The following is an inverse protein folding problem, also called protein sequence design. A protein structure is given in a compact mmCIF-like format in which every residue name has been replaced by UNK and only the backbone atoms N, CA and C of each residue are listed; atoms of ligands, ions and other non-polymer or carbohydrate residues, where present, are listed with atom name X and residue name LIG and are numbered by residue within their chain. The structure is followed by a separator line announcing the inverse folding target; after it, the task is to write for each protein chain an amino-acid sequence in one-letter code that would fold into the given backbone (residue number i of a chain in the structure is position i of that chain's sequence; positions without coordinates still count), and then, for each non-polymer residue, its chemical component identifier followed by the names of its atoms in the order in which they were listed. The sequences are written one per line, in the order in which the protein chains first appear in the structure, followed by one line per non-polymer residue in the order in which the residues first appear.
data_IF_457663060592
#
_entry.id   IF_457663060592
#
_cell.length_a   1.000
_cell.length_b   1.000
_cell.length_c   1.000
_cell.angle_alpha   90.00
_cell.angle_beta   90.00
_cell.angle_gamma   90.00
#
_symmetry.space_group_name_H-M   'P 1'
#
loop_
_entity.id
_entity.type
_entity.pdbx_description
1 polymer ?
#
# COMPACT_ATOMS: atom_id res chain seq x y z
N UNK A 1 19.53 -2.63 -3.55
CA UNK A 1 18.72 -3.08 -2.58
C UNK A 1 19.40 -3.38 -1.17
N UNK A 2 18.80 -2.91 -0.18
CA UNK A 2 19.31 -2.70 1.04
C UNK A 2 18.55 -4.23 1.38
N UNK A 3 19.01 -4.53 2.36
CA UNK A 3 18.77 -5.68 3.35
C UNK A 3 17.25 -5.64 3.69
N UNK A 4 16.55 -4.54 4.43
CA UNK A 4 15.30 -4.38 4.71
C UNK A 4 14.38 -4.21 3.17
N UNK A 5 15.14 -3.43 2.54
CA UNK A 5 13.73 -3.87 1.43
C UNK A 5 13.94 -4.83 0.41
N UNK A 6 14.98 -5.96 0.66
CA UNK A 6 14.45 -7.36 0.16
C UNK A 6 13.17 -7.70 1.33
N UNK A 7 12.98 -7.72 2.55
CA UNK A 7 12.46 -8.30 3.88
C UNK A 7 11.14 -7.67 3.38
N UNK A 8 10.95 -6.50 3.11
CA UNK A 8 10.22 -5.83 3.04
C UNK A 8 9.29 -5.94 1.53
N UNK A 9 10.20 -6.18 0.23
CA UNK A 9 8.91 -6.62 -0.98
C UNK A 9 8.90 -8.36 -0.35
N UNK A 10 9.43 -8.72 0.23
CA UNK A 10 8.90 -10.60 0.11
C UNK A 10 7.64 -10.62 1.26
N UNK A 11 7.35 -9.96 2.34
CA UNK A 11 6.41 -9.76 3.34
C UNK A 11 5.32 -9.10 2.17
N UNK A 12 5.41 -7.97 1.72
CA UNK A 12 4.05 -7.21 0.80
C UNK A 12 3.60 -8.17 -0.09
N UNK A 13 5.11 -8.91 -0.73
CA UNK A 13 4.25 -9.76 -1.89
C UNK A 13 3.49 -11.24 -1.34
N UNK A 14 3.92 -11.19 -0.54
CA UNK A 14 3.55 -12.68 0.55
C UNK A 14 1.60 -11.92 0.77
N UNK A 15 2.22 -10.73 1.56
CA UNK A 15 0.77 -10.31 1.59
C UNK A 15 -0.49 -10.01 0.75
N UNK A 16 -0.24 -8.95 -0.39
CA UNK A 16 -1.04 -8.65 -1.46
C UNK A 16 -0.76 -8.77 -2.96
N UNK A 17 0.14 -9.55 -3.38
CA UNK A 17 0.53 -10.05 -4.42
C UNK A 17 0.00 -11.18 -5.11
N UNK A 18 -1.28 -11.06 -4.68
CA UNK A 18 -2.48 -11.85 -5.70
C UNK A 18 -3.96 -11.29 -5.07
N UNK A 19 -3.70 -10.44 -3.95
CA UNK A 19 -4.92 -9.79 -3.23
C UNK A 19 -5.91 -9.18 -4.00
N UNK A 20 -6.88 -8.85 -3.80
CA UNK A 20 -7.72 -7.90 -4.57
C UNK A 20 -8.05 -6.94 -3.64
N UNK A 21 -8.50 -5.79 -4.22
CA UNK A 21 -8.89 -4.44 -3.56
C UNK A 21 -10.59 -4.88 -3.03
N UNK A 22 -10.73 -4.77 -2.43
CA UNK A 22 -12.17 -5.11 -1.73
C UNK A 22 -12.90 -3.55 -1.39
N UNK A 23 -12.20 -2.45 -0.50
CA UNK A 23 -12.33 -1.28 -0.36
C UNK A 23 -11.84 -0.55 -0.67
N UNK A 24 -11.71 0.91 -0.28
CA UNK A 24 -11.01 2.13 -0.21
C UNK A 24 -11.79 3.52 0.14
N UNK A 25 -11.01 4.22 0.92
CA UNK A 25 -11.88 5.28 1.54
C UNK A 25 -10.97 6.47 2.27
N UNK A 26 -11.76 6.50 3.84
CA UNK A 26 -10.77 7.18 4.62
C UNK A 26 -11.10 7.11 6.33
N UNK A 27 -10.22 6.59 7.08
CA UNK A 27 -10.21 6.04 8.04
C UNK A 27 -9.50 7.52 9.30
N UNK A 28 -10.24 7.47 9.62
CA UNK A 28 -9.36 8.45 10.98
C UNK A 28 -8.82 9.64 10.51
N UNK A 29 -9.04 10.25 8.53
CA UNK A 29 -8.19 11.53 8.32
C UNK A 29 -7.35 11.01 7.52
N UNK A 30 -7.26 9.46 7.45
CA UNK A 30 -5.99 8.26 6.60
C UNK A 30 -6.72 8.03 5.61
N UNK A 31 -5.89 8.16 4.47
CA UNK A 31 -6.44 7.47 3.14
C UNK A 31 -6.15 5.64 3.32
N UNK A 32 -7.07 4.76 3.08
CA UNK A 32 -6.50 3.76 2.79
C UNK A 32 -7.15 2.79 1.76
N UNK A 33 -6.62 1.96 1.65
CA UNK A 33 -6.91 0.94 0.56
C UNK A 33 -6.79 -0.50 0.87
N UNK A 34 -7.57 -1.18 0.86
CA UNK A 34 -8.08 -2.71 1.85
C UNK A 34 -8.03 -3.67 0.57
N UNK A 35 -7.61 -4.68 0.71
CA UNK A 35 -6.70 -5.61 0.10
C UNK A 35 -7.68 -7.00 0.77
N UNK A 36 -8.34 -7.77 -0.10
CA UNK A 36 -8.52 -9.02 0.85
C UNK A 36 -7.96 -10.29 -0.63
N UNK A 37 -7.42 -11.17 0.23
CA UNK A 37 -7.34 -13.05 -0.16
C UNK A 37 -8.09 -14.02 0.19
N UNK A 38 -7.76 -14.83 0.04
CA UNK A 38 -8.63 -16.43 0.45
C UNK A 38 -8.47 -16.64 1.75
N UNK A 39 -7.61 -15.46 2.34
CA UNK A 39 -7.37 -15.89 4.13
C UNK A 39 -8.52 -15.14 4.45
N UNK A 40 -8.68 -15.32 6.15
CA UNK A 40 -9.78 -14.83 6.94
C UNK A 40 -9.84 -13.21 7.27
N UNK A 41 -8.35 -12.64 6.50
CA UNK A 41 -7.99 -11.07 7.30
C UNK A 41 -7.36 -10.50 6.24
N UNK A 42 -8.23 -9.01 6.61
CA UNK A 42 -7.74 -8.09 4.78
C UNK A 42 -6.40 -7.80 5.81
N UNK A 43 -6.07 -7.02 4.52
CA UNK A 43 -4.61 -6.28 4.30
C UNK A 43 -5.02 -4.63 3.90
N UNK A 44 -4.41 -4.36 5.34
CA UNK A 44 -4.75 -2.37 4.92
C UNK A 44 -3.72 -1.64 4.86
N UNK A 45 -3.57 -1.02 3.85
CA UNK A 45 -2.21 -0.19 3.15
C UNK A 45 -3.33 1.36 3.55
N UNK A 46 -2.51 1.80 4.42
CA UNK A 46 -3.04 3.40 5.32
C UNK A 46 -1.99 4.67 4.48
N UNK A 47 -2.00 5.42 4.33
CA UNK A 47 -1.17 6.61 3.16
C UNK A 47 -0.95 7.70 4.21
N UNK A 48 -0.04 8.32 4.70
CA UNK A 48 0.34 9.37 5.15
C UNK A 48 0.27 10.66 4.32
N UNK A 49 0.73 11.70 4.13
CA UNK A 49 0.94 12.94 3.20
C UNK A 49 1.71 12.67 2.31
N UNK A 50 1.53 12.08 1.55
CA UNK A 50 2.01 11.51 0.52
C UNK A 50 1.79 11.82 -0.97
N UNK A 51 2.77 11.83 -2.27
CA UNK A 51 2.61 12.03 -3.92
C UNK A 51 1.91 11.22 -4.18
N UNK A 52 0.88 10.56 -4.58
CA UNK A 52 0.16 8.92 -5.13
C UNK A 52 0.02 9.53 -7.11
N UNK A 53 0.82 8.44 -7.92
CA UNK A 53 1.06 9.33 -9.52
C UNK A 53 0.35 7.73 -10.28
N UNK A 54 -0.17 8.10 -10.79
CA UNK A 54 -0.39 6.67 -12.42
C UNK A 54 -0.55 6.58 -13.56
N UNK A 55 -0.71 5.97 -13.90
CA UNK A 55 -0.58 5.75 -15.87
C UNK A 55 -1.88 5.83 -15.60
N UNK A 56 -3.33 5.96 -15.13
CA UNK A 56 -4.63 6.81 -15.67
C UNK A 56 -4.47 8.29 -15.29
N UNK A 57 -4.75 8.60 -16.91
CA UNK A 57 -5.28 10.30 -17.06
C UNK A 57 -6.58 10.55 -16.72
N UNK A 58 -6.20 11.29 -15.57
CA UNK A 58 -7.90 11.75 -14.97
C UNK A 58 -7.99 13.46 -15.82
N UNK A 59 -9.14 13.47 -16.39
CA UNK A 59 -9.36 14.61 -17.22
C UNK A 59 -9.27 15.68 -17.04
N UNK A 60 -8.24 16.84 -17.58
CA UNK A 60 -8.23 18.09 -17.14
C UNK A 60 -9.39 19.06 -16.59
N UNK A 61 -10.43 18.77 -17.23
CA UNK A 61 -12.00 19.26 -16.78
C UNK A 61 -12.38 18.89 -15.64
N UNK A 62 -11.67 18.54 -14.32
CA UNK A 62 -12.22 18.04 -12.89
C UNK A 62 -11.47 18.85 -12.23
N UNK A 63 -11.87 19.97 -11.88
CA UNK A 63 -10.89 20.57 -10.34
C UNK A 63 -10.95 19.80 -9.37
N UNK A 64 -9.80 18.95 -9.24
CA UNK A 64 -10.32 17.86 -8.02
C UNK A 64 -8.99 18.09 -6.98
N UNK A 65 -9.20 18.21 -5.83
CA UNK A 65 -8.11 18.25 -4.94
C UNK A 65 -7.03 16.98 -5.25
N UNK A 66 -5.94 16.74 -4.10
CA UNK A 66 -5.27 15.93 -4.23
C UNK A 66 -6.09 14.08 -3.14
N UNK A 67 -6.70 14.62 -2.33
CA UNK A 67 -7.01 13.32 -1.48
C UNK A 67 -8.40 12.67 -2.57
N UNK A 68 -9.27 13.99 -3.20
CA UNK A 68 -10.24 13.70 -4.30
C UNK A 68 -9.44 12.80 -5.35
N UNK A 69 -8.28 13.15 -6.08
CA UNK A 69 -7.58 12.50 -7.20
C UNK A 69 -7.24 11.21 -6.46
N UNK A 70 -6.93 11.48 -5.38
CA UNK A 70 -6.38 9.67 -5.11
C UNK A 70 -7.81 8.86 -5.12
N UNK A 71 -8.91 9.40 -4.22
CA UNK A 71 -9.63 8.49 -4.08
C UNK A 71 -10.40 8.26 -5.61
N UNK A 72 -10.52 8.83 -6.81
CA UNK A 72 -10.71 8.84 -7.98
C UNK A 72 -9.50 7.70 -8.36
N UNK A 73 -8.41 7.57 -8.20
CA UNK A 73 -7.61 6.71 -8.70
C UNK A 73 -7.85 5.12 -7.86
N UNK A 74 -8.10 5.14 -6.59
CA UNK A 74 -8.86 4.33 -5.72
C UNK A 74 -9.85 3.32 -6.25
N UNK A 75 -10.87 4.49 -6.94
CA UNK A 75 -11.89 3.77 -7.99
C UNK A 75 -11.75 3.41 -9.02
N UNK A 76 -10.88 3.25 -9.54
CA UNK A 76 -9.96 2.52 -10.71
C UNK A 76 -9.46 0.80 -10.66
N UNK A 77 -9.52 0.76 -9.33
CA UNK A 77 -7.94 -0.43 -8.57
C UNK A 77 -9.87 -1.30 -8.03
N UNK A 78 -10.97 -0.58 -7.43
CA UNK A 78 -11.69 -1.45 -7.08
C UNK A 78 -11.96 -2.24 -7.57
N UNK A 79 -11.58 -3.57 -6.48
CA UNK A 79 -12.29 -4.96 -7.39
C UNK A 79 -11.54 -5.61 -8.31
N UNK A 80 -9.84 -5.16 -8.26
CA UNK A 80 -8.94 -5.45 -9.25
C UNK A 80 -8.14 -6.59 -8.34
N UNK A 81 -7.78 -7.15 -9.05
CA UNK A 81 -6.44 -8.44 -8.48
C UNK A 81 -5.44 -7.28 -8.42
N UNK A 82 -4.21 -7.44 -7.63
CA UNK A 82 -3.20 -7.52 -8.01
C UNK A 82 -2.01 -8.05 -8.71
N UNK A 83 -1.12 -7.54 -9.81
CA UNK A 83 -0.41 -8.86 -10.73
C UNK A 83 1.17 -8.54 -10.34
N UNK A 84 1.46 -7.27 -9.89
CA UNK A 84 2.99 -7.10 -9.26
C UNK A 84 2.83 -5.98 -8.36
N UNK A 85 3.73 -6.27 -7.39
CA UNK A 85 3.68 -5.34 -6.15
C UNK A 85 5.44 -5.24 -6.23
N UNK A 86 6.25 -4.34 -5.85
CA UNK A 86 7.62 -3.84 -5.69
C UNK A 86 8.11 -2.89 -4.70
N UNK A 87 8.96 -2.93 -4.10
CA UNK A 87 9.25 -1.32 -3.30
C UNK A 87 11.08 -1.28 -3.83
N UNK A 88 11.10 0.16 -3.55
CA UNK A 88 12.77 0.50 -3.78
C UNK A 88 13.12 0.90 -2.73
N UNK A 89 14.62 1.32 -2.79
CA UNK A 89 15.60 1.51 -1.55
C UNK A 89 14.98 2.99 -0.99
N UNK A 90 14.44 3.91 -1.94
CA UNK A 90 13.90 4.71 -1.43
C UNK A 90 12.40 4.96 -0.48
N UNK A 91 12.23 3.82 0.05
CA UNK A 91 10.82 3.59 0.31
C UNK A 91 9.34 3.65 -0.73
N UNK A 92 9.60 3.90 -2.35
CA UNK A 92 8.61 3.74 -3.23
C UNK A 92 7.76 2.52 -3.31
N UNK A 93 6.58 2.50 -3.11
CA UNK A 93 5.87 1.33 -3.37
C UNK A 93 5.21 1.74 -4.94
N UNK A 94 5.33 0.59 -6.07
CA UNK A 94 4.41 0.54 -7.30
C UNK A 94 3.46 -0.90 -6.67
N UNK A 95 2.63 -0.64 -7.20
CA UNK A 95 1.19 -1.95 -7.52
C UNK A 95 0.57 -1.68 -9.10
N UNK A 96 0.75 -2.80 -9.52
CA UNK A 96 -0.18 -2.94 -10.49
C UNK A 96 -0.91 -4.28 -10.47
N UNK A 97 -2.13 -3.72 -11.37
CA UNK A 97 -3.51 -4.29 -11.49
C UNK A 97 -3.68 -5.25 -12.66
N UNK A 98 -4.74 -6.15 -12.63
CA UNK A 98 -4.92 -6.88 -13.80
C UNK A 98 -5.74 -5.72 -14.65
N UNK A 99 -6.30 -5.11 -14.50
CA UNK A 99 -6.91 -4.36 -15.39
C UNK A 99 -5.82 -2.98 -16.21
N UNK A 100 -4.33 -3.25 -15.87
CA UNK A 100 -3.29 -2.36 -16.61
C UNK A 100 -3.21 -1.25 -15.78
N UNK A 101 -3.92 -0.92 -14.58
CA UNK A 101 -3.16 0.12 -14.00
C UNK A 101 -2.59 0.35 -13.15
N UNK A 102 -1.53 1.09 -13.10
CA UNK A 102 -0.40 1.05 -11.97
C UNK A 102 -0.93 2.56 -11.17
N UNK A 103 -0.21 2.02 -9.86
CA UNK A 103 -0.50 2.72 -8.96
C UNK A 103 1.02 3.29 -7.90
N UNK A 104 1.91 4.29 -8.13
CA UNK A 104 2.73 4.46 -7.66
C UNK A 104 2.68 5.31 -6.34
N UNK A 105 3.22 5.13 -5.12
CA UNK A 105 3.34 5.84 -3.53
C UNK A 105 4.53 6.14 -3.38
N UNK A 106 4.41 7.50 -3.05
CA UNK A 106 5.94 8.12 -2.33
C UNK A 106 6.65 7.40 -1.60
N UNK A 107 7.85 7.60 -1.76
CA UNK A 107 8.32 7.22 -0.11
C UNK A 107 9.23 8.06 0.26
N UNK A 108 8.66 9.52 0.23
CA UNK A 108 8.97 10.94 0.79
C UNK A 108 7.17 11.00 1.35
N UNK A 109 7.55 11.69 2.27
CA UNK A 109 6.12 12.77 2.93
C UNK A 109 6.18 14.09 2.98
N UNK A 110 5.28 14.98 2.53
CA UNK A 110 5.63 16.03 2.85
C UNK A 110 5.85 16.83 4.55
N UNK A 111 5.54 15.92 5.37
CA UNK A 111 6.50 16.43 6.72
C UNK A 111 6.71 15.93 7.62
N UNK A 112 7.46 14.99 6.55
CA UNK A 112 8.55 13.57 7.57
C UNK A 112 8.14 12.66 8.31
N UNK A 113 6.87 12.60 8.47
CA UNK A 113 6.36 11.20 8.94
C UNK A 113 6.31 10.32 8.38
N UNK A 114 5.52 9.29 8.49
CA UNK A 114 5.73 7.44 7.59
C UNK A 114 4.77 7.85 6.42
N UNK A 115 5.60 8.14 5.42
CA UNK A 115 5.35 7.55 3.88
C UNK A 115 3.38 6.96 3.72
N UNK A 116 3.84 5.62 4.10
CA UNK A 116 2.63 4.72 3.87
C UNK A 116 3.16 3.55 4.81
N UNK A 117 1.86 2.55 5.44
CA UNK A 117 1.92 1.36 6.10
C UNK A 117 1.00 0.58 5.53
N UNK A 118 1.82 -0.64 5.51
CA UNK A 118 1.03 -2.12 5.29
C UNK A 118 0.99 -2.64 6.01
N UNK A 119 -0.31 -3.40 6.51
CA UNK A 119 -0.47 -4.01 7.61
C UNK A 119 -1.93 -4.79 8.18
N UNK A 120 -1.87 -5.98 8.97
CA UNK A 120 -2.72 -6.92 9.03
C UNK A 120 -3.31 -6.37 11.09
N UNK A 121 -4.57 -6.48 11.20
CA UNK A 121 -4.85 -6.40 12.74
C UNK A 121 -3.61 -7.74 13.55
N UNK A 122 -2.78 -7.06 14.60
CA UNK A 122 -2.07 -7.84 15.05
C UNK A 122 -2.57 -8.75 16.16
N UNK A 123 -3.43 -8.37 16.42
CA UNK A 123 -4.33 -9.37 17.38
C UNK A 123 -4.19 -10.95 17.11
N UNK A 124 -3.96 -11.54 15.77
CA UNK A 124 -3.70 -12.71 15.68
C UNK A 124 -2.61 -13.35 14.86
N UNK A 125 -0.91 -12.14 15.15
CA UNK A 125 -0.08 -12.61 14.59
C UNK A 125 -0.23 -11.94 13.18
N UNK A 126 -0.22 -10.70 13.11
CA UNK A 126 -0.42 -9.96 12.21
C UNK A 126 1.09 -9.28 11.91
N UNK A 127 0.78 -8.78 10.92
CA UNK A 127 2.23 -7.83 10.41
C UNK A 127 2.08 -6.40 10.22
N UNK A 128 3.41 -5.69 10.09
CA UNK A 128 3.14 -3.95 10.10
C UNK A 128 4.69 -3.64 8.95
N UNK A 129 5.07 -3.38 7.46
CA UNK A 129 6.09 -2.93 7.30
C UNK A 129 5.18 -1.25 7.17
N UNK A 130 6.37 -0.53 7.37
CA UNK A 130 6.33 0.94 7.59
C UNK A 130 7.74 1.16 6.89
N UNK A 131 7.12 2.35 5.39
CA UNK A 131 7.83 3.73 4.76
C UNK A 131 8.65 4.26 6.04
N UNK A 132 9.83 4.41 5.44
CA UNK A 132 10.72 5.40 6.00
C UNK A 132 10.83 6.89 5.54
N UNK A 133 10.31 8.04 5.94
CA UNK A 133 10.42 8.78 4.71
C UNK A 133 12.22 9.15 4.53
N UNK A 134 12.17 8.98 3.18
CA UNK A 134 13.63 9.14 2.02
C UNK A 134 13.79 8.04 1.93
N UNK A 135 13.87 7.05 2.51
CA UNK A 135 14.08 5.53 2.58
C UNK A 135 14.30 4.86 3.56
N UNK A 136 14.24 3.01 3.14
CA UNK A 136 14.31 2.34 4.55
C UNK A 136 12.96 1.96 4.82
N UNK A 137 13.20 0.58 6.01
CA UNK A 137 11.68 0.18 6.06
C UNK A 137 12.05 -0.36 7.49
N UNK A 138 10.41 0.03 8.31
CA UNK A 138 11.04 -0.62 9.33
C UNK A 138 9.28 -1.87 9.31
N UNK A 139 9.70 -2.89 9.61
CA UNK A 139 9.21 -4.80 9.55
C UNK A 139 8.98 -5.43 10.46
N UNK A 140 7.59 -4.69 11.31
CA UNK A 140 6.37 -5.96 12.54
C UNK A 140 6.35 -7.44 11.61
N UNK A 141 6.50 -8.76 12.26
CA UNK A 141 6.33 -9.52 11.77
C UNK A 141 6.20 -11.09 12.66
N UNK A 142 5.12 -11.00 13.37
CA UNK A 142 4.82 -11.60 14.52
C UNK A 142 3.93 -12.83 14.25
N UNK A 143 3.97 -13.61 12.67
CA UNK A 143 3.55 -14.69 12.53
C UNK A 143 4.43 -15.88 12.81
N UNK A 144 5.60 -15.82 13.69
CA UNK A 144 5.68 -16.98 13.91
C UNK A 144 5.59 -16.69 15.87
N UNK A 145 4.65 -17.45 15.75
CA UNK A 145 4.53 -18.39 17.45
C UNK A 145 2.96 -19.49 17.48
N UNK A 146 3.24 -20.26 16.88
CA UNK A 146 2.95 -21.45 16.77
C UNK A 146 3.80 -22.83 16.74
N UNK A 147 4.89 -22.91 17.34
CA UNK A 147 5.38 -23.95 17.34
C UNK A 147 5.03 -24.36 18.73
N UNK A 148 4.02 -25.67 18.50
CA UNK A 148 3.17 -26.40 19.10
C UNK A 148 4.38 -27.68 19.86
#
# INVERSE_FOLDING_TARGET
MNTDTVAANALIRAAIGNAAVESYGLSHQILILEFRDDKPADHLLSLGEIKVSSNVVVDEGLILNEEERVLLLFSKVNLRSVTEVHCDDEANLTISFDNGVQLHFSGRSHDGYEPWQLGRALDEGGYLVIAQDGGGYAIWDCTQEETH
#
